data_IF_829755889562
#
_entry.id   IF_829755889562
#
_cell.length_a   1.000
_cell.length_b   1.000
_cell.length_c   1.000
_cell.angle_alpha   90.00
_cell.angle_beta   90.00
_cell.angle_gamma   90.00
#
_symmetry.space_group_name_H-M   'P 1'
#
loop_
_entity.id
_entity.type
_entity.pdbx_description
1 polymer ?
#
# COMPACT_ATOMS: atom_id res chain seq x y z
N UNK A 1 -7.49 11.83 5.20
CA UNK A 1 -7.87 11.00 4.38
C UNK A 1 -6.61 10.85 3.23
N UNK A 2 -6.45 9.51 2.41
CA UNK A 2 -5.56 9.62 1.15
C UNK A 2 -6.11 10.04 0.39
N UNK A 3 -5.01 10.66 -0.56
CA UNK A 3 -5.35 11.74 -2.48
C UNK A 3 -5.90 10.77 -3.13
N UNK A 4 -6.12 10.76 -4.17
CA UNK A 4 -6.82 10.33 -5.18
C UNK A 4 -4.99 9.79 -5.40
N UNK A 5 -4.58 10.43 -6.06
CA UNK A 5 -2.87 9.38 -6.15
C UNK A 5 -2.48 8.78 -5.31
N UNK A 6 -2.44 8.55 -4.01
CA UNK A 6 -2.18 7.01 -2.91
C UNK A 6 -3.41 6.04 -3.39
N UNK A 7 -4.79 6.34 -3.54
CA UNK A 7 -5.20 5.60 -3.97
C UNK A 7 -5.32 4.71 -4.97
N UNK A 8 -5.58 6.18 -6.35
CA UNK A 8 -4.64 5.12 -7.15
C UNK A 8 -3.48 3.88 -7.32
N UNK A 9 -2.55 4.22 -6.53
CA UNK A 9 -1.68 3.62 -6.47
C UNK A 9 -1.88 2.34 -5.73
N UNK A 10 -2.43 2.47 -4.11
CA UNK A 10 -3.00 1.30 -3.75
C UNK A 10 -3.82 0.32 -4.29
N UNK A 11 -4.59 0.98 -5.28
CA UNK A 11 -5.50 0.13 -5.72
C UNK A 11 -4.63 -0.71 -7.16
N UNK A 12 -3.36 -0.62 -7.64
CA UNK A 12 -2.10 -0.98 -8.59
C UNK A 12 -1.74 -2.23 -7.74
N UNK A 13 -1.24 -1.69 -6.22
CA UNK A 13 -0.19 -2.97 -5.94
C UNK A 13 -1.31 -3.40 -5.29
N UNK A 14 -2.29 -3.44 -5.09
CA UNK A 14 -3.44 -4.64 -4.72
C UNK A 14 -3.64 -5.52 -6.00
N UNK A 15 -3.81 -5.18 -6.86
CA UNK A 15 -4.12 -6.07 -7.55
C UNK A 15 -2.94 -7.02 -7.97
N UNK A 16 -1.66 -6.05 -8.07
CA UNK A 16 -0.06 -7.16 -7.95
C UNK A 16 -0.07 -7.98 -7.13
N UNK A 17 -0.26 -7.53 -5.60
CA UNK A 17 -0.11 -8.64 -4.78
C UNK A 17 -1.25 -9.51 -5.05
N UNK A 18 -2.43 -9.61 -5.11
CA UNK A 18 -3.33 -10.34 -4.88
C UNK A 18 -3.55 -11.15 -6.36
N UNK A 19 -3.34 -10.30 -7.44
CA UNK A 19 -4.06 -11.68 -9.05
C UNK A 19 -2.51 -11.70 -9.43
N UNK A 20 -1.07 -11.31 -9.71
CA UNK A 20 0.12 -11.48 -9.84
C UNK A 20 1.26 -12.58 -8.47
N UNK A 21 1.03 -11.61 -7.60
CA UNK A 21 1.81 -12.30 -6.45
C UNK A 21 1.45 -13.41 -5.81
N UNK A 22 0.07 -13.20 -6.07
CA UNK A 22 -0.64 -14.36 -5.01
C UNK A 22 -0.14 -14.24 -3.30
N UNK A 23 0.15 -12.94 -3.26
CA UNK A 23 0.38 -12.71 -1.65
C UNK A 23 -0.62 -11.97 -1.08
N UNK A 24 -0.98 -12.32 0.25
CA UNK A 24 -1.97 -11.70 1.29
C UNK A 24 -1.80 -10.58 1.80
N UNK A 25 -3.03 -9.50 1.90
CA UNK A 25 -2.50 -8.30 2.21
C UNK A 25 -3.40 -8.16 3.67
N UNK A 26 -2.36 -8.07 4.63
CA UNK A 26 -2.41 -8.25 6.08
C UNK A 26 -3.12 -6.70 6.77
N UNK A 27 -2.44 -5.70 6.24
CA UNK A 27 -3.24 -4.32 6.90
C UNK A 27 -2.70 -2.90 5.62
N UNK A 28 -3.99 -2.17 5.63
CA UNK A 28 -3.68 -1.07 4.90
C UNK A 28 -3.84 0.30 6.02
N UNK A 29 -3.32 1.09 5.88
CA UNK A 29 -3.58 2.49 7.52
C UNK A 29 -2.56 3.26 6.80
N UNK A 30 -3.13 4.71 7.45
CA UNK A 30 -2.49 5.76 6.93
C UNK A 30 -1.32 6.34 8.34
N UNK A 31 -0.16 6.53 8.14
CA UNK A 31 0.81 7.18 8.93
C UNK A 31 -0.07 8.64 8.86
N UNK A 32 -0.78 9.40 10.42
CA UNK A 32 -0.42 10.10 10.72
C UNK A 32 0.33 11.25 10.34
N UNK A 33 1.65 11.00 11.06
CA UNK A 33 2.48 12.08 11.52
C UNK A 33 2.88 12.34 9.50
N UNK A 34 3.19 11.93 8.87
CA UNK A 34 3.38 11.77 7.87
C UNK A 34 2.42 12.00 6.15
N UNK A 35 1.19 11.44 6.69
CA UNK A 35 0.28 11.27 5.82
C UNK A 35 0.37 10.63 4.42
N UNK A 36 1.85 9.37 4.77
CA UNK A 36 1.90 8.61 4.12
C UNK A 36 0.47 7.00 3.93
N UNK A 37 0.36 6.20 3.44
CA UNK A 37 -0.10 5.23 3.15
C UNK A 37 0.54 4.09 3.40
N UNK A 38 0.44 3.20 4.34
CA UNK A 38 1.13 2.06 4.63
C UNK A 38 0.34 0.82 4.07
N UNK A 39 0.86 -0.40 3.72
CA UNK A 39 0.55 -1.59 3.33
C UNK A 39 1.38 -2.37 3.58
N UNK A 40 0.99 -3.50 4.92
CA UNK A 40 1.62 -4.91 5.18
C UNK A 40 0.85 -5.98 4.26
N UNK A 41 2.07 -6.98 3.25
CA UNK A 41 1.17 -8.02 2.86
C UNK A 41 2.45 -8.79 2.91
N UNK A 42 1.83 -10.28 2.21
CA UNK A 42 3.29 -11.35 2.16
C UNK A 42 2.67 -12.31 3.56
N UNK A 43 2.98 -13.47 3.28
CA UNK A 43 2.37 -14.67 4.34
C UNK A 43 2.99 -14.49 5.57
N UNK A 44 4.42 -13.88 5.51
CA UNK A 44 4.90 -13.40 6.89
C UNK A 44 5.40 -12.25 7.15
N UNK A 45 4.18 -11.90 6.51
CA UNK A 45 3.74 -10.07 6.81
C UNK A 45 5.67 -9.64 6.02
N UNK A 46 6.14 -10.10 5.53
CA UNK A 46 7.60 -9.13 5.11
C UNK A 46 7.43 -8.45 3.64
N UNK A 47 6.44 -8.33 3.26
CA UNK A 47 6.32 -7.23 2.22
C UNK A 47 5.59 -5.68 2.48
N UNK A 48 6.17 -4.82 2.57
CA UNK A 48 5.77 -3.46 3.07
C UNK A 48 6.18 -2.25 2.22
N UNK A 49 4.92 -1.85 1.90
CA UNK A 49 4.63 -0.60 0.76
C UNK A 49 4.65 0.90 1.52
N UNK A 50 5.26 2.02 1.05
CA UNK A 50 5.01 3.50 1.63
C UNK A 50 4.38 4.06 0.63
N UNK A 51 3.06 4.56 0.52
CA UNK A 51 2.86 5.56 -0.74
C UNK A 51 3.07 6.44 -0.12
N UNK A 52 3.26 7.93 -1.00
CA UNK A 52 3.51 9.04 -0.46
C UNK A 52 2.44 9.69 -1.08
N UNK A 53 1.45 11.21 -0.43
CA UNK A 53 0.43 11.51 -0.69
C UNK A 53 0.83 12.18 -2.13
N UNK A 54 2.00 11.98 -2.82
CA UNK A 54 1.72 12.04 -4.49
C UNK A 54 1.79 10.80 -4.92
N UNK A 55 1.57 10.07 -4.42
CA UNK A 55 1.24 8.56 -5.44
C UNK A 55 2.43 7.95 -5.55
N UNK A 56 3.54 8.33 -4.97
CA UNK A 56 5.15 7.50 -4.97
C UNK A 56 5.25 6.57 -3.94
N UNK A 57 6.16 5.02 -4.61
CA UNK A 57 6.09 4.15 -3.67
C UNK A 57 7.71 4.76 -3.07
N UNK A 58 7.42 4.43 -1.66
CA UNK A 58 9.30 4.57 -1.15
C UNK A 58 9.50 3.20 -0.44
#
# INVERSE_FOLDING_TARGET
>A
MPTDAQLRCLYRIAYQLTYVMFQPIHLICTDVRTQNLFILAGENEEIEFEVTPDGEVI
#
